data_IF_580491180232
#
_entry.id   IF_580491180232
#
_cell.length_a   1.000
_cell.length_b   1.000
_cell.length_c   1.000
_cell.angle_alpha   90.00
_cell.angle_beta   90.00
_cell.angle_gamma   90.00
#
_symmetry.space_group_name_H-M   'P 1'
#
loop_
_entity.id
_entity.type
_entity.pdbx_description
1 polymer ?
#
# COMPACT_ATOMS: atom_id res chain seq x y z
N UNK A 1 0.43 24.85 -5.53
CA UNK A 1 1.90 24.18 -6.40
C UNK A 1 2.95 23.83 -4.75
N UNK A 2 2.87 22.44 -4.75
CA UNK A 2 4.08 21.98 -3.50
C UNK A 2 4.98 21.29 -4.73
N UNK A 3 5.92 21.83 -4.41
CA UNK A 3 7.29 21.37 -4.98
C UNK A 3 7.50 20.38 -4.93
N UNK A 4 7.45 19.38 -6.21
CA UNK A 4 7.66 18.01 -6.58
C UNK A 4 9.13 18.27 -6.86
N UNK A 5 10.00 18.29 -5.44
CA UNK A 5 11.08 17.88 -5.19
C UNK A 5 11.75 16.44 -5.70
N UNK A 6 11.69 16.51 -6.98
CA UNK A 6 12.61 15.61 -7.32
C UNK A 6 13.79 14.94 -6.50
N UNK A 7 13.75 14.04 -5.81
CA UNK A 7 14.94 13.34 -5.33
C UNK A 7 16.02 12.58 -6.21
N UNK A 8 16.55 12.66 -6.06
CA UNK A 8 17.88 11.98 -6.75
C UNK A 8 18.04 10.34 -5.84
N UNK A 9 17.23 9.24 -6.27
CA UNK A 9 17.71 8.39 -6.30
C UNK A 9 19.39 7.58 -6.71
N UNK A 10 20.27 7.09 -5.83
CA UNK A 10 21.55 6.56 -6.14
C UNK A 10 21.27 5.37 -6.23
N UNK A 11 22.14 4.59 -6.65
CA UNK A 11 22.37 3.44 -6.86
C UNK A 11 22.99 2.58 -5.68
N UNK A 12 23.86 3.35 -5.15
CA UNK A 12 25.11 3.23 -3.91
C UNK A 12 24.60 2.88 -2.94
N UNK A 13 23.22 3.68 -2.55
CA UNK A 13 22.16 3.69 -1.30
C UNK A 13 21.19 2.49 -1.58
N UNK A 14 20.77 1.72 -2.46
CA UNK A 14 20.01 0.57 -2.49
C UNK A 14 20.56 -0.67 -1.56
N UNK A 15 19.37 -0.78 -0.76
CA UNK A 15 19.11 -1.75 0.40
C UNK A 15 18.16 -2.66 0.33
N UNK A 16 18.19 -3.92 1.20
CA UNK A 16 17.19 -5.00 1.05
C UNK A 16 16.06 -3.98 1.76
N UNK A 17 14.93 -4.10 1.81
CA UNK A 17 13.30 -3.76 1.86
C UNK A 17 13.16 -4.24 3.76
N UNK A 18 12.51 -4.11 4.29
CA UNK A 18 12.36 -3.88 5.73
C UNK A 18 11.52 -5.35 6.04
N UNK A 19 10.88 -5.31 4.90
CA UNK A 19 9.65 -6.13 5.04
C UNK A 19 9.43 -7.03 3.03
N UNK A 20 9.27 -8.61 3.84
CA UNK A 20 8.76 -9.50 2.63
C UNK A 20 7.07 -9.60 2.68
N UNK A 21 6.47 -9.65 0.82
CA UNK A 21 5.57 -9.90 0.58
C UNK A 21 5.74 -11.47 0.49
N UNK A 22 5.69 -12.30 1.22
CA UNK A 22 5.35 -13.82 0.84
C UNK A 22 4.29 -14.08 -0.58
N UNK A 23 2.93 -13.74 0.00
CA UNK A 23 1.95 -13.70 -0.76
C UNK A 23 1.06 -12.36 -1.35
N UNK A 24 0.03 -12.50 -2.35
CA UNK A 24 -0.58 -11.18 -2.26
C UNK A 24 -2.02 -11.81 -2.97
N UNK A 25 -3.08 -11.44 -2.20
CA UNK A 25 -4.09 -11.48 -2.37
C UNK A 25 -5.18 -10.61 -3.28
N UNK A 26 -5.84 -10.10 -3.58
CA UNK A 26 -6.68 -9.34 -4.03
C UNK A 26 -8.14 -9.49 -4.92
N UNK A 27 -9.01 -8.95 -3.84
CA UNK A 27 -10.43 -9.13 -4.28
C UNK A 27 -10.90 -7.68 -4.76
N UNK A 28 -11.24 -7.85 -6.16
CA UNK A 28 -11.45 -6.44 -6.54
C UNK A 28 -13.13 -6.05 -7.27
N UNK A 29 -13.91 -5.30 -6.37
CA UNK A 29 -15.03 -5.02 -6.80
C UNK A 29 -15.32 -4.24 -7.78
N UNK A 30 -15.19 -4.04 -9.19
CA UNK A 30 -15.11 -3.24 -10.19
C UNK A 30 -16.37 -2.30 -9.71
N UNK A 31 -16.09 -1.16 -9.94
CA UNK A 31 -17.23 -0.20 -10.39
C UNK A 31 -16.47 1.05 -10.46
N UNK A 32 -17.47 2.08 -11.91
CA UNK A 32 -16.46 3.19 -12.72
C UNK A 32 -16.13 4.26 -11.66
N UNK A 33 -16.64 4.51 -10.74
CA UNK A 33 -15.79 5.53 -10.17
C UNK A 33 -15.64 4.82 -8.46
N UNK A 34 -15.90 4.01 -7.72
CA UNK A 34 -15.86 3.50 -6.59
C UNK A 34 -14.98 2.10 -7.01
N UNK A 35 -13.98 1.81 -7.22
CA UNK A 35 -13.79 0.25 -7.42
C UNK A 35 -13.36 0.29 -6.11
N UNK A 36 -13.67 -1.02 -5.35
CA UNK A 36 -13.21 -1.10 -3.73
C UNK A 36 -12.36 -2.38 -4.34
N UNK A 37 -10.87 -2.73 -3.88
CA UNK A 37 -9.72 -2.82 -3.65
C UNK A 37 -9.69 -3.99 -1.94
N UNK A 38 -9.84 -4.90 -1.97
CA UNK A 38 -9.70 -5.41 -0.55
C UNK A 38 -8.28 -6.21 -0.80
N UNK A 39 -6.91 -5.90 -0.36
CA UNK A 39 -5.69 -6.19 -0.55
C UNK A 39 -5.28 -7.16 0.72
N UNK A 40 -4.83 -9.00 0.38
CA UNK A 40 -4.62 -9.50 1.46
C UNK A 40 -2.87 -9.68 1.32
N UNK A 41 -2.26 -9.46 2.28
CA UNK A 41 -0.58 -9.67 2.16
C UNK A 41 -0.58 -10.93 3.34
N UNK A 42 0.56 -11.47 3.16
CA UNK A 42 1.15 -12.15 3.99
C UNK A 42 2.82 -11.82 4.18
N UNK A 43 3.08 -10.36 4.80
CA UNK A 43 4.14 -10.27 4.88
C UNK A 43 4.96 -10.97 6.57
N UNK A 44 6.19 -10.25 6.14
CA UNK A 44 7.62 -10.96 7.60
C UNK A 44 8.19 -9.43 7.53
N UNK A 45 9.13 -9.80 8.72
CA UNK A 45 10.55 -9.16 8.54
C UNK A 45 11.66 -9.47 7.68
N UNK A 46 12.25 -8.74 6.86
CA UNK A 46 12.81 -9.29 6.18
C UNK A 46 14.57 -9.97 7.19
N UNK A 47 14.79 -10.75 7.09
CA UNK A 47 16.25 -11.68 7.99
C UNK A 47 17.23 -10.52 7.29
N UNK A 48 17.63 -10.09 5.96
CA UNK A 48 18.37 -9.19 5.51
C UNK A 48 18.74 -7.71 5.43
N UNK A 49 17.69 -7.05 6.31
CA UNK A 49 17.94 -6.20 6.63
C UNK A 49 18.61 -5.10 7.68
N UNK A 50 18.93 -6.19 8.28
CA UNK A 50 20.27 -6.01 9.20
C UNK A 50 20.31 -5.59 10.69
N UNK A 51 18.74 -5.36 10.67
CA UNK A 51 18.36 -4.72 12.22
C UNK A 51 16.37 -5.65 12.05
N UNK A 52 15.90 -5.14 13.34
CA UNK A 52 14.56 -5.54 13.57
C UNK A 52 13.68 -4.45 12.66
N UNK A 53 13.01 -3.98 12.12
CA UNK A 53 11.95 -3.05 11.43
C UNK A 53 11.42 -1.94 12.38
N UNK A 54 11.53 -1.22 12.58
CA UNK A 54 10.93 -0.86 13.86
C UNK A 54 9.09 -0.48 12.94
N UNK A 55 9.16 -0.13 11.88
CA UNK A 55 7.83 0.48 11.22
C UNK A 55 7.58 -0.09 9.52
N UNK A 56 6.51 -0.50 9.67
CA UNK A 56 6.22 -0.92 8.24
C UNK A 56 5.56 0.66 7.31
N UNK A 57 6.19 0.62 5.97
CA UNK A 57 5.92 1.62 4.80
C UNK A 57 5.25 0.75 3.92
N UNK A 58 4.30 1.49 3.30
CA UNK A 58 3.76 1.04 1.96
C UNK A 58 3.44 2.18 0.97
N UNK A 59 3.80 2.15 0.00
CA UNK A 59 3.42 3.41 -1.12
C UNK A 59 1.86 2.79 -0.92
N UNK A 60 1.45 4.33 -1.11
CA UNK A 60 -0.03 4.70 -1.24
C UNK A 60 -0.91 5.56 -1.99
N UNK A 61 -0.17 6.09 -3.30
CA UNK A 61 -0.23 6.88 -3.93
C UNK A 61 -1.70 6.78 -4.59
N UNK A 62 -2.89 7.83 -4.24
CA UNK A 62 -4.04 8.38 -4.57
C UNK A 62 -5.26 7.27 -4.20
N UNK A 63 -4.70 6.13 -2.77
CA UNK A 63 -5.44 5.16 -2.42
C UNK A 63 -6.02 6.35 -1.45
N UNK A 64 -7.68 6.30 -1.37
CA UNK A 64 -8.44 5.96 -0.35
C UNK A 64 -9.09 5.08 1.25
N UNK A 65 -8.32 4.64 2.04
CA UNK A 65 -8.10 3.51 2.54
C UNK A 65 -9.56 3.82 3.74
N UNK A 66 -10.22 2.33 3.39
CA UNK A 66 -11.44 2.14 4.35
C UNK A 66 -11.46 2.05 5.62
N UNK A 67 -10.21 1.12 5.47
CA UNK A 67 -9.81 0.26 7.11
C UNK A 67 -8.30 -0.68 6.67
N UNK A 68 -7.97 -0.87 7.96
CA UNK A 68 -6.94 -1.94 7.61
C UNK A 68 -6.61 -3.03 9.01
N UNK A 69 -6.60 -4.59 8.76
CA UNK A 69 -6.52 -5.25 9.44
C UNK A 69 -5.04 -5.69 9.64
N UNK A 70 -4.43 -6.20 10.78
CA UNK A 70 -3.67 -6.90 11.09
C UNK A 70 -3.78 -8.65 11.92
N UNK A 71 -3.72 -9.73 10.84
CA UNK A 71 -4.15 -10.89 11.79
C UNK A 71 -6.34 -11.04 12.30
N UNK A 72 -6.90 -10.11 10.46
CA UNK A 72 -7.99 -10.25 11.13
C UNK A 72 -8.52 -8.71 11.70
N UNK A 73 -7.65 -8.61 12.56
CA UNK A 73 -8.02 -7.37 13.92
C UNK A 73 -8.33 -6.36 12.87
N UNK A 74 -9.25 -5.10 13.42
CA UNK A 74 -8.99 -3.77 12.86
C UNK A 74 -8.13 -2.95 13.38
N UNK A 75 -7.43 -2.16 13.15
CA UNK A 75 -6.36 -1.58 13.60
C UNK A 75 -6.69 0.02 13.67
N UNK A 76 -6.43 0.44 14.78
CA UNK A 76 -6.99 1.53 15.65
C UNK A 76 -6.29 2.85 14.30
N UNK A 77 -6.76 4.02 13.99
CA UNK A 77 -6.48 4.77 13.56
C UNK A 77 -5.13 5.80 13.35
N UNK A 78 -4.89 5.13 15.30
CA UNK A 78 -3.94 6.26 16.12
C UNK A 78 -2.35 5.27 15.74
N UNK A 79 -2.72 3.99 15.55
CA UNK A 79 -1.43 3.38 15.24
C UNK A 79 -0.83 3.40 13.98
N UNK A 80 -1.93 3.89 12.67
CA UNK A 80 -1.11 3.86 11.32
C UNK A 80 -1.36 5.58 10.85
N UNK A 81 -0.49 6.17 10.16
CA UNK A 81 -0.70 7.74 9.08
C UNK A 81 -0.78 7.05 8.00
N UNK A 82 -1.42 7.66 6.87
CA UNK A 82 -1.96 7.65 5.72
C UNK A 82 -1.34 8.98 5.68
N UNK A 83 -0.43 9.76 4.53
CA UNK A 83 -0.35 10.41 3.51
C UNK A 83 -0.26 10.91 2.01
N UNK A 84 -0.34 11.67 1.59
CA UNK A 84 -0.55 11.82 0.04
C UNK A 84 0.34 10.27 -0.35
N UNK A 85 1.80 9.78 -0.40
CA UNK A 85 2.33 8.92 -0.89
C UNK A 85 2.76 7.65 -0.39
N UNK A 86 2.26 7.58 1.71
CA UNK A 86 2.55 6.57 2.01
C UNK A 86 1.55 6.12 3.23
N UNK A 87 1.78 5.26 3.02
CA UNK A 87 0.66 4.40 4.49
C UNK A 87 1.77 4.13 5.60
N UNK A 88 1.93 4.51 6.60
CA UNK A 88 2.98 3.57 7.67
C UNK A 88 1.85 3.60 9.08
N UNK A 89 2.57 2.19 9.26
CA UNK A 89 2.01 1.48 10.70
C UNK A 89 3.44 1.45 11.60
N UNK A 90 2.94 2.22 12.58
CA UNK A 90 4.58 2.78 13.41
C UNK A 90 4.65 1.54 14.29
N UNK A 91 3.87 -0.11 14.44
CA UNK A 91 4.19 -0.77 15.21
C UNK A 91 3.80 -2.69 15.15
N UNK A 92 4.10 -2.75 13.77
CA UNK A 92 3.72 -3.62 13.33
C UNK A 92 3.79 -4.85 13.72
N UNK A 93 3.42 -6.20 13.57
CA UNK A 93 3.99 -7.35 14.09
C UNK A 93 5.18 -7.86 14.12
N UNK A 94 6.33 -8.37 14.73
CA UNK A 94 7.89 -8.76 14.81
C UNK A 94 7.52 -9.86 14.52
N UNK A 95 6.59 -11.12 14.52
CA UNK A 95 6.67 -12.24 13.66
C UNK A 95 5.74 -12.00 12.43
N UNK A 96 5.37 -13.31 11.42
CA UNK A 96 4.71 -13.19 9.80
C UNK A 96 3.97 -12.97 10.42
N UNK A 97 2.85 -12.18 9.65
CA UNK A 97 1.11 -11.68 9.44
C UNK A 97 0.20 -11.56 8.54
N UNK A 98 -0.65 -11.44 8.51
CA UNK A 98 -1.38 -10.92 7.42
C UNK A 98 -1.91 -9.79 7.93
N UNK A 99 -1.70 -8.83 6.49
CA UNK A 99 -2.13 -7.39 6.48
C UNK A 99 -3.26 -7.31 5.27
N UNK A 100 -4.55 -7.30 6.05
CA UNK A 100 -5.40 -6.97 4.98
C UNK A 100 -6.04 -5.23 4.56
N UNK A 101 -6.17 -4.75 3.83
CA UNK A 101 -6.49 -2.58 3.76
C UNK A 101 -7.56 -2.73 3.02
N UNK A 102 -8.68 -2.41 3.13
CA UNK A 102 -9.29 -2.12 2.16
C UNK A 102 -9.63 -0.72 1.77
N UNK A 103 -9.22 -0.63 0.35
CA UNK A 103 -9.40 0.35 -0.32
C UNK A 103 -10.20 0.97 -1.20
N UNK A 104 -10.53 2.38 -2.03
CA UNK A 104 -11.57 2.71 -3.02
C UNK A 104 -10.52 3.37 -4.02
N UNK A 105 -11.04 3.54 -5.18
CA UNK A 105 -10.20 4.40 -6.04
C UNK A 105 -11.38 4.57 -6.83
N UNK A 106 -11.00 5.33 -7.94
CA UNK A 106 -12.00 5.85 -9.33
C UNK A 106 -11.05 5.73 -10.35
N UNK A 107 -11.46 5.06 -10.88
CA UNK A 107 -11.13 4.48 -12.61
C UNK A 107 -11.35 5.04 -13.50
N UNK A 108 -12.70 5.92 -13.19
CA UNK A 108 -13.27 6.52 -14.34
C UNK A 108 -12.23 7.74 -14.57
N UNK A 109 -12.00 8.74 -13.20
CA UNK A 109 -11.33 9.78 -12.88
C UNK A 109 -9.72 9.91 -13.02
N UNK A 110 -9.23 8.56 -13.29
CA UNK A 110 -7.84 8.64 -13.55
C UNK A 110 -7.15 8.84 -14.66
N UNK A 111 -6.93 10.23 -14.90
CA UNK A 111 -6.17 10.41 -16.45
C UNK A 111 -4.58 10.05 -16.61
N UNK A 112 -3.94 9.33 -15.29
CA UNK A 112 -2.37 9.11 -15.82
C UNK A 112 -2.38 8.35 -16.33
N UNK A 113 -3.80 7.00 -16.62
CA UNK A 113 -3.38 5.91 -16.98
C UNK A 113 -2.34 5.31 -16.32
N UNK A 114 -2.09 5.15 -15.03
CA UNK A 114 -1.16 4.15 -14.36
C UNK A 114 -2.12 3.88 -13.47
N UNK A 115 -1.96 2.36 -12.66
CA UNK A 115 -2.58 1.76 -11.93
C UNK A 115 -4.17 1.45 -12.52
N UNK A 116 -5.27 1.15 -11.69
CA UNK A 116 -6.58 1.09 -12.42
C UNK A 116 -7.40 1.72 -12.90
N UNK A 117 -7.27 2.22 -14.16
CA UNK A 117 -8.54 2.73 -15.21
C UNK A 117 -9.81 2.17 -15.95
N UNK A 118 -10.21 3.61 -16.39
CA UNK A 118 -11.23 3.28 -17.50
C UNK A 118 -10.52 3.92 -19.03
N UNK A 119 -10.80 2.76 -20.23
CA UNK A 119 -10.27 3.29 -21.53
C UNK A 119 -11.43 2.65 -22.24
N UNK A 120 -12.21 3.77 -23.05
CA UNK A 120 -13.19 3.54 -23.76
C UNK A 120 -14.09 2.59 -23.26
N UNK A 121 -14.38 2.36 -21.76
CA UNK A 121 -15.45 1.61 -21.15
C UNK A 121 -14.95 0.31 -20.48
N UNK A 122 -13.44 -0.11 -20.62
CA UNK A 122 -12.95 -1.41 -20.76
C UNK A 122 -12.01 -1.04 -19.02
N UNK A 123 -11.77 -1.34 -18.06
CA UNK A 123 -11.11 -1.52 -17.09
C UNK A 123 -9.53 -2.07 -17.20
N UNK A 124 -8.43 -1.58 -17.30
CA UNK A 124 -6.63 -1.11 -17.52
C UNK A 124 -6.19 -1.15 -16.30
N UNK A 125 -5.04 -2.03 -16.11
CA UNK A 125 -4.06 -1.26 -14.94
C UNK A 125 -2.57 -1.28 -15.93
#
# INVERSE_FOLDING_TARGET
>A
MKDDQQRTIYLKDYGPSDYLIDAAGFDIALHATQTRVTSTLTMRPNPAAGKKPAVLKLNAENLQVESIHIDGALVSPTVYQIDAAWLTIHEPPSSPFVLTIVSVCDPQSNKALSGLYVSRGIYCT
#
